data_IF_639360636776
#
_entry.id   IF_639360636776
#
_cell.length_a   1.000
_cell.length_b   1.000
_cell.length_c   1.000
_cell.angle_alpha   90.00
_cell.angle_beta   90.00
_cell.angle_gamma   90.00
#
_symmetry.space_group_name_H-M   'P 1'
#
loop_
_entity.id
_entity.type
_entity.pdbx_description
1 polymer ?
#
# COMPACT_ATOMS: atom_id res chain seq x y z
N UNK A 1 20.89 9.74 -7.01
CA UNK A 1 19.47 9.71 -7.82
C UNK A 1 18.45 9.56 -6.51
N UNK A 2 17.70 10.36 -6.36
CA UNK A 2 16.82 10.17 -4.76
C UNK A 2 16.01 9.36 -5.23
N UNK A 3 15.47 8.18 -4.80
CA UNK A 3 14.66 7.29 -5.00
C UNK A 3 13.22 7.39 -4.03
N UNK A 4 12.93 8.25 -4.24
CA UNK A 4 11.70 8.88 -3.50
C UNK A 4 10.53 8.23 -4.70
N UNK A 5 9.73 7.34 -4.04
CA UNK A 5 8.21 6.93 -4.89
C UNK A 5 8.04 8.12 -5.07
N UNK A 6 7.62 8.91 -6.27
CA UNK A 6 6.59 9.85 -6.74
C UNK A 6 4.96 9.49 -5.92
N UNK A 7 4.53 10.40 -5.69
CA UNK A 7 3.05 9.53 -5.46
C UNK A 7 2.41 9.15 -6.55
N UNK A 8 1.62 8.31 -6.51
CA UNK A 8 0.91 7.59 -7.12
C UNK A 8 -0.49 8.77 -7.98
N UNK A 9 0.22 8.77 -9.14
CA UNK A 9 -1.05 9.45 -10.07
C UNK A 9 -2.36 8.18 -9.69
N UNK A 10 -3.18 9.56 -9.30
CA UNK A 10 -4.87 8.97 -9.10
C UNK A 10 -4.90 9.04 -10.86
N UNK A 11 -6.04 8.71 -10.98
CA UNK A 11 -7.11 9.01 -11.94
C UNK A 11 -7.49 10.34 -12.29
N UNK A 12 -7.83 10.87 -13.21
CA UNK A 12 -8.28 12.35 -14.02
C UNK A 12 -9.60 12.14 -15.02
N UNK A 13 -10.24 10.72 -14.60
CA UNK A 13 -11.64 11.13 -15.73
C UNK A 13 -12.65 11.81 -14.80
N UNK A 14 -13.35 12.36 -15.63
CA UNK A 14 -14.45 13.04 -15.56
C UNK A 14 -16.11 12.06 -15.83
N UNK A 15 -16.65 11.45 -14.95
CA UNK A 15 -17.82 10.73 -14.82
C UNK A 15 -18.84 12.34 -15.66
N UNK A 16 -19.30 12.58 -17.00
CA UNK A 16 -20.51 13.25 -16.91
C UNK A 16 -21.82 12.62 -17.54
N UNK A 17 -23.05 12.18 -17.08
CA UNK A 17 -24.07 11.58 -17.07
C UNK A 17 -24.90 12.89 -18.25
N UNK A 18 -25.17 11.45 -19.15
CA UNK A 18 -26.11 12.64 -20.12
C UNK A 18 -28.07 12.74 -19.20
N UNK A 19 -28.41 14.04 -19.58
CA UNK A 19 -29.63 14.25 -18.89
C UNK A 19 -30.57 13.62 -20.12
N UNK A 20 -31.71 12.71 -18.85
CA UNK A 20 -32.84 11.93 -19.94
C UNK A 20 -33.73 12.83 -20.70
N UNK A 21 -33.68 12.26 -21.72
CA UNK A 21 -34.74 12.66 -22.79
C UNK A 21 -36.42 12.51 -22.24
N UNK A 22 -36.40 14.09 -22.45
CA UNK A 22 -37.97 13.80 -21.93
C UNK A 22 -38.93 12.95 -22.96
N UNK A 23 -40.03 12.60 -22.57
CA UNK A 23 -41.23 11.60 -23.29
C UNK A 23 -42.62 12.58 -23.19
N UNK A 24 -43.88 11.87 -24.09
CA UNK A 24 -44.77 12.72 -24.24
C UNK A 24 -45.32 11.78 -23.39
N UNK A 25 -46.35 11.95 -22.46
CA UNK A 25 -47.54 10.97 -21.52
C UNK A 25 -48.54 10.50 -22.55
N UNK A 26 -48.69 9.99 -23.12
CA UNK A 26 -49.31 8.39 -23.44
C UNK A 26 -50.44 8.50 -22.63
N UNK A 27 -50.76 8.63 -21.31
CA UNK A 27 -51.78 8.10 -20.52
C UNK A 27 -52.43 6.47 -20.37
N UNK A 28 -51.35 5.75 -20.93
CA UNK A 28 -51.27 4.06 -20.33
C UNK A 28 -50.73 4.16 -19.41
N UNK A 29 -51.26 2.90 -18.77
CA UNK A 29 -50.52 2.16 -17.29
C UNK A 29 -48.89 1.93 -17.61
N UNK A 30 -48.69 2.04 -19.06
CA UNK A 30 -47.01 1.77 -19.11
C UNK A 30 -46.48 3.20 -19.74
N UNK A 31 -47.55 4.00 -19.86
CA UNK A 31 -46.56 5.43 -19.85
C UNK A 31 -46.55 6.21 -18.19
N UNK A 32 -46.93 5.92 -17.23
CA UNK A 32 -46.87 6.02 -16.09
C UNK A 32 -45.64 5.24 -15.46
N UNK A 33 -45.53 3.93 -16.02
CA UNK A 33 -44.17 3.18 -15.39
C UNK A 33 -42.80 3.73 -15.94
N UNK A 34 -43.49 4.16 -17.06
CA UNK A 34 -42.13 4.88 -18.08
C UNK A 34 -41.81 6.09 -17.19
N UNK A 35 -42.58 7.11 -17.12
CA UNK A 35 -42.69 7.76 -16.04
C UNK A 35 -41.41 8.12 -14.71
N UNK A 36 -42.17 6.80 -13.84
CA UNK A 36 -41.42 6.17 -12.73
C UNK A 36 -40.12 5.91 -12.85
N UNK A 37 -40.14 5.33 -13.53
CA UNK A 37 -38.65 4.67 -13.82
C UNK A 37 -37.82 6.10 -14.82
N UNK A 38 -38.40 6.77 -15.44
CA UNK A 38 -37.27 7.77 -15.61
C UNK A 38 -36.85 8.93 -14.10
N UNK A 39 -37.87 8.90 -13.49
CA UNK A 39 -37.75 9.76 -12.61
C UNK A 39 -36.62 9.35 -11.19
N UNK A 40 -36.66 7.69 -11.61
CA UNK A 40 -35.71 6.94 -10.79
C UNK A 40 -34.24 7.55 -11.64
N UNK A 41 -34.11 7.06 -12.42
CA UNK A 41 -32.68 6.81 -13.40
C UNK A 41 -32.42 8.70 -13.24
N UNK A 42 -33.33 9.68 -12.75
CA UNK A 42 -32.66 11.05 -13.21
C UNK A 42 -32.26 11.35 -11.53
N UNK A 43 -32.73 10.28 -10.72
CA UNK A 43 -31.91 10.52 -9.12
C UNK A 43 -30.83 9.94 -9.14
N UNK A 44 -30.89 8.72 -9.72
CA UNK A 44 -29.52 7.66 -10.20
C UNK A 44 -28.18 8.53 -10.82
N UNK A 45 -27.88 9.43 -12.22
CA UNK A 45 -27.93 10.29 -12.41
C UNK A 45 -27.32 11.59 -11.56
N UNK A 46 -27.93 11.95 -10.44
CA UNK A 46 -28.16 13.02 -9.65
C UNK A 46 -26.75 12.59 -8.74
N UNK A 47 -27.04 11.30 -7.97
CA UNK A 47 -26.29 10.24 -7.10
C UNK A 47 -24.73 10.47 -8.15
N UNK A 48 -24.60 10.10 -9.57
CA UNK A 48 -23.34 9.76 -10.13
C UNK A 48 -22.54 11.16 -10.52
N UNK A 49 -23.26 12.17 -10.33
CA UNK A 49 -22.69 13.20 -10.19
C UNK A 49 -22.54 14.00 -9.08
N UNK A 50 -22.76 13.71 -7.91
CA UNK A 50 -22.17 13.76 -6.73
C UNK A 50 -21.24 13.11 -6.51
N UNK A 51 -21.44 11.35 -6.80
CA UNK A 51 -20.15 10.70 -6.38
C UNK A 51 -19.16 11.56 -7.16
N UNK A 52 -19.13 11.89 -8.75
CA UNK A 52 -18.15 11.67 -9.35
C UNK A 52 -17.38 13.53 -8.58
N UNK A 53 -18.09 14.11 -8.37
CA UNK A 53 -17.73 15.76 -7.41
C UNK A 53 -16.75 15.52 -6.26
N UNK A 54 -17.48 14.07 -4.96
CA UNK A 54 -16.94 13.76 -4.43
C UNK A 54 -15.47 12.91 -4.91
N UNK A 55 -15.50 12.54 -5.51
CA UNK A 55 -14.06 11.41 -6.43
C UNK A 55 -13.17 12.36 -6.34
N UNK A 56 -13.40 13.77 -7.32
CA UNK A 56 -12.98 15.38 -7.51
C UNK A 56 -11.93 15.58 -6.67
N UNK A 57 -12.77 15.59 -5.50
CA UNK A 57 -12.69 16.66 -4.26
C UNK A 57 -11.53 15.24 -3.32
N UNK A 58 -11.65 14.40 -3.37
CA UNK A 58 -11.12 13.82 -2.73
C UNK A 58 -9.23 12.97 -3.29
N UNK A 59 -9.23 12.66 -4.82
CA UNK A 59 -8.39 13.01 -5.57
C UNK A 59 -7.36 14.55 -4.74
N UNK A 60 -8.39 15.56 -5.25
CA UNK A 60 -7.16 16.77 -5.15
C UNK A 60 -6.76 16.83 -3.80
N UNK A 61 -7.85 16.50 -2.67
CA UNK A 61 -6.96 16.51 -1.34
C UNK A 61 -6.19 15.58 -1.67
N UNK A 62 -6.29 14.02 -1.76
CA UNK A 62 -4.83 13.01 -1.57
C UNK A 62 -3.54 13.50 -2.19
N UNK A 63 -3.89 14.63 -3.30
CA UNK A 63 -2.77 14.65 -4.07
C UNK A 63 -1.75 15.98 -3.56
N UNK A 64 -2.69 16.75 -2.72
CA UNK A 64 -2.74 17.80 -1.40
C UNK A 64 -1.78 17.21 -0.56
N UNK A 65 -2.16 16.31 0.16
CA UNK A 65 -1.76 15.71 1.66
C UNK A 65 -0.52 14.74 1.56
N UNK A 66 -0.48 14.13 0.49
CA UNK A 66 0.73 13.75 -0.49
C UNK A 66 1.87 14.50 -0.52
N UNK A 67 1.94 15.34 -1.54
CA UNK A 67 2.86 16.68 -1.53
C UNK A 67 3.15 16.99 -0.32
N UNK A 68 2.96 17.47 0.74
CA UNK A 68 3.17 18.19 1.98
C UNK A 68 3.35 17.18 2.50
N UNK A 69 3.44 16.17 2.82
CA UNK A 69 4.00 14.62 3.27
C UNK A 69 5.53 14.98 2.76
N UNK A 70 5.44 14.47 1.32
CA UNK A 70 6.85 14.09 0.59
C UNK A 70 7.89 15.74 0.89
N UNK A 71 7.28 16.79 0.60
CA UNK A 71 7.58 18.04 1.13
C UNK A 71 8.31 18.16 2.47
N UNK A 72 7.50 16.86 3.46
CA UNK A 72 8.37 17.54 5.00
C UNK A 72 9.41 16.27 5.00
N UNK A 73 9.56 14.99 5.07
CA UNK A 73 10.08 14.00 4.28
C UNK A 73 11.55 14.28 3.53
N UNK A 74 11.61 15.27 2.32
CA UNK A 74 12.52 15.78 1.93
C UNK A 74 13.50 16.55 2.44
N UNK A 75 12.66 17.26 3.43
CA UNK A 75 13.20 18.24 4.59
C UNK A 75 14.11 17.69 5.20
N UNK A 76 13.64 16.73 6.07
CA UNK A 76 14.20 15.37 7.05
C UNK A 76 15.33 14.90 6.33
N UNK A 77 15.18 13.87 5.41
CA UNK A 77 15.90 13.71 4.66
C UNK A 77 17.67 14.28 4.33
N UNK A 78 17.19 15.66 4.29
CA UNK A 78 18.56 16.23 3.58
C UNK A 78 19.12 16.91 4.64
N UNK A 79 18.34 17.18 5.98
CA UNK A 79 19.23 17.30 7.15
C UNK A 79 20.02 16.44 7.70
N UNK A 80 19.53 15.04 7.63
CA UNK A 80 20.09 13.89 7.73
C UNK A 80 20.87 13.74 7.12
N UNK A 81 20.76 13.67 5.63
CA UNK A 81 22.10 13.53 5.27
C UNK A 81 23.23 14.45 5.51
N UNK A 82 23.29 15.41 6.16
CA UNK A 82 24.69 16.51 6.67
C UNK A 82 24.64 16.05 8.12
N UNK A 83 24.25 14.82 8.47
CA UNK A 83 23.96 14.80 9.73
C UNK A 83 23.69 15.37 10.73
N UNK A 84 23.05 15.24 12.17
CA UNK A 84 22.13 15.58 13.03
C UNK A 84 22.40 15.17 14.38
N UNK A 85 22.46 16.04 15.28
CA UNK A 85 22.69 14.99 16.86
C UNK A 85 21.86 13.92 16.91
N UNK A 86 22.28 12.68 17.30
CA UNK A 86 21.26 11.64 18.11
C UNK A 86 20.28 11.79 18.61
N UNK A 87 18.98 12.06 18.24
CA UNK A 87 17.78 12.01 19.02
C UNK A 87 17.56 13.78 19.07
N UNK A 88 17.82 14.58 17.86
CA UNK A 88 17.70 16.19 17.98
C UNK A 88 15.83 16.06 17.89
N UNK A 89 15.32 17.05 19.07
CA UNK A 89 13.98 17.09 19.00
C UNK A 89 13.53 17.84 18.16
N UNK A 90 13.94 18.54 17.22
CA UNK A 90 13.33 19.22 16.09
C UNK A 90 12.87 18.15 14.99
N UNK A 91 13.68 17.60 14.83
CA UNK A 91 13.91 16.06 13.81
C UNK A 91 12.47 15.15 14.31
N UNK A 92 12.47 14.89 15.41
CA UNK A 92 11.59 14.21 15.77
C UNK A 92 10.55 14.98 16.32
N UNK A 93 10.28 16.00 16.15
CA UNK A 93 8.61 17.19 15.62
C UNK A 93 8.12 16.72 14.52
N UNK A 94 10.26 17.54 13.56
CA UNK A 94 9.03 17.00 11.66
C UNK A 94 8.35 15.78 11.68
N UNK A 95 9.63 14.68 11.95
CA UNK A 95 8.75 13.23 12.06
C UNK A 95 7.55 13.08 12.58
N UNK A 96 6.89 14.02 13.79
CA UNK A 96 5.56 13.56 14.27
C UNK A 96 4.82 14.31 13.07
N UNK A 97 5.32 15.69 13.02
CA UNK A 97 3.91 16.22 11.81
C UNK A 97 4.24 15.03 10.32
N UNK A 98 5.27 14.78 10.05
CA UNK A 98 4.90 14.10 8.41
C UNK A 98 4.17 12.57 9.28
N UNK A 99 3.95 12.30 10.37
CA UNK A 99 3.49 10.68 10.84
C UNK A 99 1.97 11.28 10.33
N UNK A 100 1.40 12.26 11.14
CA UNK A 100 0.36 12.77 11.62
C UNK A 100 -0.18 13.57 9.62
N UNK A 101 0.47 13.99 8.96
CA UNK A 101 0.26 14.30 7.64
C UNK A 101 0.13 12.67 6.71
N UNK A 102 0.80 11.93 6.77
CA UNK A 102 0.64 10.37 6.43
C UNK A 102 -0.41 9.85 6.82
N UNK A 103 -1.18 10.13 7.95
CA UNK A 103 -2.50 9.46 8.60
C UNK A 103 -3.63 10.59 7.86
N UNK A 104 -3.71 11.67 7.68
CA UNK A 104 -4.38 12.42 6.97
C UNK A 104 -4.67 12.01 5.32
N UNK A 105 -3.69 11.02 4.84
CA UNK A 105 -3.28 10.32 3.52
C UNK A 105 -4.45 9.32 3.62
N UNK A 106 -4.44 8.13 4.75
CA UNK A 106 -4.85 7.05 4.94
C UNK A 106 -6.67 7.38 5.01
N UNK A 107 -7.26 8.53 5.85
CA UNK A 107 -8.19 9.05 5.75
C UNK A 107 -8.70 9.23 4.43
N UNK A 108 -8.00 10.04 4.02
CA UNK A 108 -9.08 10.28 2.42
C UNK A 108 -8.56 9.25 1.62
N UNK A 109 -8.14 7.37 1.68
CA UNK A 109 -8.64 6.59 1.33
C UNK A 109 -10.01 5.59 2.37
N UNK A 110 -10.18 6.10 3.44
CA UNK A 110 -11.20 5.92 4.28
C UNK A 110 -12.77 6.74 3.27
N UNK A 111 -12.54 7.95 3.04
CA UNK A 111 -13.52 8.33 2.13
C UNK A 111 -13.73 7.74 0.86
N UNK A 112 -12.65 7.71 0.33
CA UNK A 112 -12.42 6.90 -0.66
C UNK A 112 -13.54 5.38 -1.08
N UNK A 113 -13.54 4.42 0.26
CA UNK A 113 -13.99 3.69 0.11
C UNK A 113 -15.79 3.69 0.49
N UNK A 114 -15.97 4.74 1.58
CA UNK A 114 -17.10 5.33 1.84
C UNK A 114 -17.77 5.76 0.26
N UNK A 115 -17.19 6.77 -0.77
CA UNK A 115 -17.64 6.79 -1.90
C UNK A 115 -18.21 5.31 -2.58
N UNK A 116 -16.93 4.09 -2.70
CA UNK A 116 -17.37 2.44 -3.28
C UNK A 116 -18.38 2.21 -2.72
N UNK A 117 -18.22 2.42 -1.74
CA UNK A 117 -19.57 1.86 -0.72
C UNK A 117 -21.29 2.21 -1.40
N UNK A 118 -20.90 3.55 -1.85
CA UNK A 118 -22.59 4.67 -2.38
C UNK A 118 -22.48 4.13 -3.98
N UNK A 119 -21.67 4.08 -4.58
CA UNK A 119 -21.47 3.57 -5.82
C UNK A 119 -22.11 2.21 -6.21
N UNK A 120 -21.39 1.32 -5.40
CA UNK A 120 -21.77 -0.16 -5.29
C UNK A 120 -23.69 -0.30 -5.03
N UNK A 121 -24.16 0.48 -4.12
CA UNK A 121 -25.50 0.61 -4.22
C UNK A 121 -26.23 1.26 -5.37
N UNK A 122 -25.56 2.27 -6.20
CA UNK A 122 -25.90 2.89 -7.22
C UNK A 122 -25.93 1.83 -8.59
N UNK A 123 -25.05 0.89 -8.09
CA UNK A 123 -24.47 -0.36 -9.07
C UNK A 123 -26.41 -0.85 -9.30
N UNK A 124 -26.08 -1.23 -7.96
CA UNK A 124 -27.56 -2.48 -7.80
C UNK A 124 -28.61 -1.93 -8.01
N UNK A 125 -29.33 -0.80 -7.95
CA UNK A 125 -30.11 0.24 -8.29
C UNK A 125 -30.45 0.40 -10.21
N UNK A 126 -29.29 0.36 -10.77
CA UNK A 126 -29.48 0.88 -11.97
C UNK A 126 -29.22 -0.83 -12.89
N UNK A 127 -28.91 -1.74 -11.95
CA UNK A 127 -29.44 -3.23 -12.50
C UNK A 127 -31.12 -3.43 -12.39
N UNK A 128 -31.14 -3.25 -11.29
CA UNK A 128 -32.59 -3.19 -11.22
C UNK A 128 -33.56 -2.03 -12.16
N UNK A 129 -32.85 -0.97 -12.02
CA UNK A 129 -33.62 -0.30 -13.34
C UNK A 129 -33.47 -0.76 -14.61
N UNK A 130 -32.93 -1.48 -15.07
CA UNK A 130 -32.35 -1.78 -16.43
C UNK A 130 -33.63 -2.89 -16.80
N UNK A 131 -33.36 -4.17 -15.41
CA UNK A 131 -34.27 -4.95 -15.30
C UNK A 131 -35.73 -4.62 -15.73
N UNK A 132 -35.86 -3.61 -15.26
CA UNK A 132 -37.60 -3.12 -14.80
C UNK A 132 -38.04 -2.45 -15.76
N UNK A 133 -36.93 -2.14 -16.67
CA UNK A 133 -37.65 -1.24 -17.90
C UNK A 133 -37.05 -2.38 -19.25
N UNK A 134 -36.55 -3.18 -19.16
CA UNK A 134 -37.08 -4.57 -19.98
C UNK A 134 -38.11 -5.75 -19.67
N UNK A 135 -38.30 -5.86 -18.46
CA UNK A 135 -39.45 -6.16 -18.00
C UNK A 135 -40.97 -5.33 -18.70
N UNK A 136 -40.66 -3.96 -18.63
CA UNK A 136 -41.56 -3.13 -19.25
C UNK A 136 -42.41 -2.69 -20.43
N UNK A 137 -41.10 -3.61 -21.70
CA UNK A 137 -41.48 -4.05 -22.40
C UNK A 137 -42.93 -5.20 -22.46
N UNK A 138 -42.82 -5.98 -22.11
CA UNK A 138 -43.96 -7.03 -21.74
C UNK A 138 -45.18 -6.87 -21.45
N UNK A 139 -45.68 -5.65 -20.91
CA UNK A 139 -46.84 -5.04 -20.20
C UNK A 139 -47.64 -5.07 -21.64
N UNK A 140 -48.84 -5.41 -21.50
CA UNK A 140 -50.02 -5.69 -22.38
C UNK A 140 -50.74 -3.74 -22.21
N UNK A 141 -51.46 -3.35 -23.47
CA UNK A 141 -51.81 -2.25 -23.31
C UNK A 141 -50.70 -0.68 -23.48
N UNK A 142 -49.86 -0.81 -23.91
CA UNK A 142 -48.70 0.12 -24.56
C UNK A 142 -48.80 0.33 -25.65
N UNK A 143 -49.14 1.75 -26.16
CA UNK A 143 -48.93 2.53 -27.71
C UNK A 143 -47.77 2.57 -28.20
N UNK A 144 -47.44 2.60 -29.37
CA UNK A 144 -45.96 2.42 -30.49
C UNK A 144 -45.35 3.88 -29.36
N UNK A 145 -45.60 4.55 -29.36
CA UNK A 145 -45.04 5.75 -28.75
C UNK A 145 -44.17 5.35 -27.40
N UNK A 146 -45.12 4.38 -26.09
CA UNK A 146 -44.61 3.75 -25.23
C UNK A 146 -43.11 3.30 -25.20
N UNK A 147 -43.67 2.07 -26.61
CA UNK A 147 -42.40 1.51 -26.90
C UNK A 147 -41.08 2.05 -27.33
N UNK A 148 -41.02 3.14 -28.18
CA UNK A 148 -40.02 4.14 -28.36
C UNK A 148 -39.67 4.89 -27.10
N UNK A 149 -40.26 5.60 -26.12
CA UNK A 149 -39.65 5.88 -25.13
C UNK A 149 -38.76 4.75 -24.25
N UNK A 150 -39.42 3.54 -24.22
CA UNK A 150 -38.29 2.36 -23.33
C UNK A 150 -37.56 2.20 -24.28
N UNK A 151 -37.24 1.99 -25.36
CA UNK A 151 -36.21 1.90 -26.13
C UNK A 151 -34.85 3.03 -25.83
N UNK A 152 -35.74 4.16 -25.75
CA UNK A 152 -34.55 5.59 -25.62
C UNK A 152 -33.84 5.47 -23.94
N UNK A 153 -35.54 4.83 -23.41
CA UNK A 153 -34.76 4.70 -21.83
C UNK A 153 -33.95 3.87 -21.66
N UNK A 154 -33.94 2.17 -22.13
CA UNK A 154 -33.00 1.43 -21.72
C UNK A 154 -31.69 1.40 -21.93
N UNK A 155 -31.84 2.64 -23.68
CA UNK A 155 -30.32 2.92 -24.21
C UNK A 155 -29.82 3.89 -22.64
N UNK A 156 -30.57 4.67 -22.25
CA UNK A 156 -29.99 5.77 -21.03
C UNK A 156 -29.65 5.33 -20.05
N UNK A 157 -30.34 4.35 -19.66
CA UNK A 157 -29.63 3.26 -18.02
C UNK A 157 -29.02 2.32 -18.38
N UNK A 158 -28.40 1.68 -19.63
CA UNK A 158 -27.64 1.26 -20.33
C UNK A 158 -26.16 1.49 -20.05
N UNK A 159 -26.30 2.87 -20.83
CA UNK A 159 -24.91 4.01 -21.07
C UNK A 159 -24.59 4.20 -19.23
N UNK A 160 -25.78 4.28 -17.89
CA UNK A 160 -25.77 4.81 -17.16
C UNK A 160 -24.77 3.88 -16.02
N UNK A 161 -25.66 2.39 -16.64
CA UNK A 161 -24.66 1.36 -15.76
C UNK A 161 -23.17 0.57 -16.07
N UNK A 162 -23.02 1.27 -17.25
CA UNK A 162 -21.14 1.33 -17.93
C UNK A 162 -20.49 2.07 -16.97
N UNK A 163 -21.21 3.75 -16.73
CA UNK A 163 -20.22 4.61 -16.48
C UNK A 163 -20.53 4.30 -14.62
N UNK A 164 -21.92 3.95 -14.25
CA UNK A 164 -21.23 3.31 -12.73
C UNK A 164 -19.98 2.45 -13.02
N UNK A 165 -19.91 1.22 -13.62
CA UNK A 165 -18.78 0.06 -13.79
C UNK A 165 -17.62 0.32 -13.39
N UNK A 166 -17.82 1.61 -14.89
CA UNK A 166 -16.14 2.46 -14.99
C UNK A 166 -15.78 3.11 -13.15
N UNK A 167 -16.73 4.01 -12.97
CA UNK A 167 -16.67 4.77 -11.47
C UNK A 167 -15.95 3.69 -10.51
N UNK A 168 -16.89 2.41 -10.28
CA UNK A 168 -16.09 1.67 -9.79
C UNK A 168 -15.08 0.76 -9.50
N UNK A 169 -14.56 0.64 -10.77
CA UNK A 169 -13.18 0.12 -11.25
C UNK A 169 -12.06 1.03 -10.96
N UNK A 170 -12.03 2.61 -11.36
CA UNK A 170 -11.35 3.40 -10.89
C UNK A 170 -10.96 3.26 -9.69
N UNK A 171 -12.51 3.74 -8.80
CA UNK A 171 -12.36 3.96 -7.27
C UNK A 171 -11.59 2.64 -6.64
N UNK A 172 -11.83 1.41 -7.48
CA UNK A 172 -11.02 0.55 -6.62
C UNK A 172 -9.69 0.22 -7.04
N UNK A 173 -9.35 0.44 -8.12
CA UNK A 173 -7.70 1.31 -8.85
C UNK A 173 -7.27 2.17 -8.04
N UNK A 174 -7.91 3.35 -7.78
CA UNK A 174 -7.04 4.83 -6.61
C UNK A 174 -6.64 4.11 -5.47
N UNK A 175 -7.89 3.28 -4.81
CA UNK A 175 -7.57 2.82 -3.25
C UNK A 175 -6.46 1.63 -2.92
N UNK A 176 -6.32 1.22 -4.12
CA UNK A 176 -5.41 -0.13 -4.16
C UNK A 176 -3.76 0.86 -4.65
N UNK A 177 -4.07 1.32 -5.27
CA UNK A 177 -2.93 2.09 -5.48
C UNK A 177 -2.22 3.20 -4.00
N UNK A 178 -3.22 3.71 -3.29
CA UNK A 178 -3.15 4.34 -2.56
C UNK A 178 -2.39 3.89 -1.35
N UNK A 179 -3.64 2.54 -0.74
CA UNK A 179 -2.86 1.71 0.13
C UNK A 179 -1.97 1.17 -0.33
N UNK A 180 -1.37 0.57 -1.10
CA UNK A 180 0.27 0.28 -1.54
C UNK A 180 1.62 1.54 -1.11
N UNK A 181 0.72 2.55 -1.61
CA UNK A 181 1.61 4.04 -1.65
C UNK A 181 1.54 4.18 0.10
N UNK A 182 0.66 4.23 0.91
CA UNK A 182 0.86 4.55 2.62
C UNK A 182 1.48 3.18 3.27
N UNK A 183 1.35 2.24 2.78
CA UNK A 183 2.39 1.02 2.98
C UNK A 183 3.72 1.31 3.14
N UNK A 184 4.28 1.85 2.16
CA UNK A 184 5.58 2.01 1.41
C UNK A 184 6.37 3.14 2.22
N UNK A 185 5.57 4.24 2.42
CA UNK A 185 5.57 5.50 3.26
C UNK A 185 5.77 5.35 4.95
N UNK A 186 4.60 4.38 5.85
CA UNK A 186 4.70 4.15 6.88
C UNK A 186 6.13 3.09 6.87
N UNK A 187 6.64 2.48 6.08
CA UNK A 187 7.77 1.15 6.11
C UNK A 187 9.40 2.59 6.02
N UNK A 188 8.60 3.93 5.25
CA UNK A 188 9.94 4.57 5.38
C UNK A 188 10.05 5.47 5.99
N UNK A 189 9.13 5.90 6.78
CA UNK A 189 8.79 6.93 7.80
C UNK A 189 9.69 5.74 9.59
N UNK A 190 9.53 4.60 8.98
CA UNK A 190 10.07 4.13 10.28
C UNK A 190 11.99 3.83 10.31
N UNK A 191 12.05 3.86 9.19
CA UNK A 191 13.48 4.02 8.83
C UNK A 191 13.93 5.24 8.99
N UNK A 192 13.33 6.44 8.47
CA UNK A 192 13.81 7.96 9.34
C UNK A 192 13.48 7.94 10.66
N UNK A 193 12.57 7.57 11.43
CA UNK A 193 12.70 7.50 12.73
C UNK A 193 14.36 6.46 13.34
N UNK A 194 14.88 5.54 12.86
CA UNK A 194 15.93 5.03 13.46
C UNK A 194 16.83 6.18 13.15
N UNK A 195 16.73 6.33 11.88
CA UNK A 195 17.96 7.48 11.67
C UNK A 195 17.91 8.76 12.26
N UNK A 196 16.69 9.50 12.73
CA UNK A 196 16.85 10.21 13.44
C UNK A 196 17.49 10.21 14.99
N UNK A 197 17.27 8.82 15.10
CA UNK A 197 17.88 8.11 16.29
C UNK A 197 19.13 8.14 16.30
N UNK A 198 19.76 7.71 15.59
CA UNK A 198 21.26 7.50 15.34
C UNK A 198 22.19 8.86 14.90
N UNK A 199 21.25 10.09 14.39
CA UNK A 199 21.61 11.07 13.98
C UNK A 199 22.20 11.14 12.63
N UNK A 200 22.06 10.10 11.64
CA UNK A 200 22.49 9.78 10.84
C UNK A 200 21.87 8.87 9.45
N UNK A 201 21.48 9.38 8.41
CA UNK A 201 20.98 8.64 7.76
C UNK A 201 21.37 7.51 6.66
N UNK A 202 20.98 6.58 6.92
CA UNK A 202 21.58 4.99 6.43
C UNK A 202 20.78 4.28 5.05
N UNK A 203 20.03 5.18 4.51
CA UNK A 203 19.32 4.55 3.41
C UNK A 203 18.11 4.42 2.54
N UNK A 204 17.68 3.87 1.62
CA UNK A 204 15.95 3.98 1.76
C UNK A 204 15.68 2.47 2.50
N UNK A 205 14.42 2.11 2.58
CA UNK A 205 14.16 1.03 3.30
C UNK A 205 14.47 -0.12 2.63
N UNK A 206 14.71 -1.20 3.08
CA UNK A 206 15.30 -2.19 2.26
C UNK A 206 13.70 -2.67 1.66
N UNK A 207 12.37 -3.22 2.35
CA UNK A 207 11.75 -2.84 1.75
C UNK A 207 11.38 -2.59 0.53
N UNK A 208 11.83 -1.08 -0.04
CA UNK A 208 11.29 -0.27 -0.96
C UNK A 208 12.42 -0.99 -1.70
N UNK A 209 13.65 -1.65 -1.82
CA UNK A 209 14.41 -1.85 -2.65
C UNK A 209 14.26 -3.47 -3.21
N UNK A 210 13.36 -4.33 -2.60
CA UNK A 210 12.34 -5.30 -3.07
C UNK A 210 11.68 -5.26 -3.91
N UNK A 211 10.79 -4.17 -3.88
CA UNK A 211 9.53 -3.85 -4.55
C UNK A 211 9.96 -3.61 -5.63
N UNK A 212 11.02 -2.79 -5.43
CA UNK A 212 10.83 -1.96 -7.46
C UNK A 212 11.86 -2.85 -8.62
N UNK A 213 12.32 -4.21 -8.51
CA UNK A 213 12.36 -5.22 -9.12
C UNK A 213 11.55 -6.11 -9.42
N UNK A 214 10.32 -5.85 -8.61
CA UNK A 214 9.46 -6.98 -9.26
C UNK A 214 8.63 -6.86 -10.63
N UNK A 215 8.55 -5.76 -11.53
CA UNK A 215 8.14 -5.56 -12.66
C UNK A 215 9.07 -5.99 -14.00
N UNK A 216 9.87 -6.58 -13.32
CA UNK A 216 10.73 -7.62 -14.60
C UNK A 216 10.78 -9.19 -14.06
N UNK A 217 9.98 -9.72 -15.34
CA UNK A 217 9.58 -10.82 -15.50
C UNK A 217 10.89 -11.95 -14.86
N UNK A 218 10.50 -12.81 -13.52
CA UNK A 218 11.88 -13.84 -13.23
C UNK A 218 12.50 -14.52 -14.34
N UNK A 219 13.38 -14.55 -14.18
CA UNK A 219 14.11 -15.67 -14.42
C UNK A 219 13.93 -17.12 -13.80
N UNK A 220 13.11 -18.32 -14.92
CA UNK A 220 12.47 -19.38 -13.92
C UNK A 220 13.59 -20.28 -13.68
N UNK A 221 14.48 -20.20 -12.12
CA UNK A 221 15.10 -20.87 -11.64
C UNK A 221 14.31 -22.01 -10.52
N UNK A 222 14.91 -23.03 -10.81
CA UNK A 222 14.38 -24.70 -10.59
C UNK A 222 14.80 -24.52 -9.05
N UNK A 223 13.96 -25.00 -8.04
CA UNK A 223 14.73 -25.21 -6.66
C UNK A 223 15.08 -26.39 -6.53
N UNK A 224 16.30 -26.33 -6.33
CA UNK A 224 17.04 -27.57 -6.13
C UNK A 224 17.09 -27.78 -4.38
N UNK A 225 16.29 -28.37 -3.85
CA UNK A 225 16.41 -29.19 -2.73
C UNK A 225 17.76 -29.40 -2.52
N UNK A 226 17.42 -29.52 -0.71
CA UNK A 226 18.88 -30.10 0.02
C UNK A 226 20.18 -29.97 0.21
N UNK A 227 20.47 -29.24 1.49
CA UNK A 227 21.72 -29.29 1.74
C UNK A 227 22.05 -27.88 3.13
N UNK A 228 22.43 -28.31 3.55
CA UNK A 228 22.75 -27.24 4.89
C UNK A 228 24.38 -26.49 4.60
N UNK A 229 25.08 -26.35 3.28
CA UNK A 229 25.66 -25.93 3.16
C UNK A 229 25.34 -24.73 3.50
N UNK A 230 25.88 -23.94 4.89
CA UNK A 230 25.82 -22.45 5.34
C UNK A 230 27.09 -21.77 4.70
N UNK A 231 26.59 -21.63 3.68
CA UNK A 231 27.53 -20.95 2.64
C UNK A 231 28.53 -19.73 3.58
N UNK A 232 29.17 -18.71 3.06
CA UNK A 232 29.85 -18.16 3.93
C UNK A 232 29.15 -16.91 4.01
N UNK A 233 29.08 -16.66 5.44
CA UNK A 233 28.41 -15.72 6.30
C UNK A 233 28.18 -14.17 5.04
N UNK A 234 27.01 -13.71 5.17
CA UNK A 234 27.04 -12.25 4.60
C UNK A 234 27.29 -11.15 5.48
N UNK A 235 27.29 -11.36 6.74
CA UNK A 235 28.03 -10.45 8.07
C UNK A 235 27.81 -11.01 9.20
N UNK A 236 28.94 -10.82 9.80
CA UNK A 236 29.95 -11.74 11.19
C UNK A 236 29.66 -10.30 12.15
N UNK A 237 28.54 -10.28 13.20
CA UNK A 237 28.61 -9.48 14.30
C UNK A 237 28.84 -9.74 15.40
N UNK A 238 30.25 -8.99 15.71
CA UNK A 238 31.39 -9.08 17.28
C UNK A 238 30.44 -8.72 18.08
N UNK A 239 30.25 -9.29 18.93
CA UNK A 239 29.21 -8.43 20.36
C UNK A 239 30.63 -8.46 21.66
N UNK A 240 31.87 -7.76 21.35
CA UNK A 240 32.85 -7.87 22.00
C UNK A 240 32.91 -7.04 23.04
N UNK A 241 32.26 -5.93 22.65
CA UNK A 241 31.90 -4.27 23.11
C UNK A 241 30.61 -3.85 23.34
N UNK A 242 30.22 -3.13 24.39
CA UNK A 242 29.25 -2.57 24.48
C UNK A 242 28.73 -1.78 22.93
N UNK A 243 27.71 -1.45 22.52
CA UNK A 243 27.25 -0.54 21.64
C UNK A 243 28.04 -1.16 20.09
N UNK A 244 27.76 -1.97 20.12
CA UNK A 244 28.33 -2.37 18.60
C UNK A 244 27.80 -1.41 17.49
N UNK A 245 27.90 -0.68 17.09
CA UNK A 245 27.50 0.07 15.88
C UNK A 245 27.79 -1.21 14.54
N UNK A 246 26.53 -1.79 14.66
CA UNK A 246 26.55 -3.22 13.20
C UNK A 246 25.31 -2.60 12.08
N UNK A 247 24.84 -1.85 12.49
CA UNK A 247 23.21 -1.09 11.71
C UNK A 247 24.10 -0.97 10.14
N UNK A 248 24.76 -0.25 10.09
CA UNK A 248 25.10 0.29 8.54
C UNK A 248 25.80 -0.66 7.66
N UNK A 249 26.80 -1.74 8.57
CA UNK A 249 27.18 -2.94 7.53
C UNK A 249 26.16 -3.46 7.29
N UNK A 250 25.26 -3.78 8.43
CA UNK A 250 24.09 -5.09 7.91
C UNK A 250 23.13 -4.36 6.60
N UNK A 251 23.16 -3.09 6.91
CA UNK A 251 21.78 -2.92 5.79
C UNK A 251 22.87 -2.59 4.94
N UNK A 252 24.23 -2.49 4.64
CA UNK A 252 24.82 -2.35 3.07
C UNK A 252 24.59 -3.46 2.52
N UNK A 253 25.28 -5.01 3.41
CA UNK A 253 25.14 -6.05 3.21
C UNK A 253 24.02 -6.63 1.98
N UNK A 254 23.11 -6.27 3.61
CA UNK A 254 21.24 -6.42 3.02
C UNK A 254 21.04 -6.25 1.71
N UNK A 255 21.10 -4.88 1.49
CA UNK A 255 20.90 -3.82 0.65
C UNK A 255 21.47 -4.55 -0.70
N UNK A 256 22.50 -4.60 -0.86
CA UNK A 256 23.50 -5.40 -1.92
C UNK A 256 23.17 -6.51 -2.39
N UNK A 257 22.48 -7.26 -1.35
CA UNK A 257 21.58 -8.68 -1.66
C UNK A 257 20.27 -8.49 -2.55
N UNK A 258 19.23 -7.79 -1.81
CA UNK A 258 18.15 -7.56 -2.17
C UNK A 258 17.75 -6.73 -3.77
N UNK A 259 18.67 -5.80 -4.01
CA UNK A 259 19.28 -5.50 -5.14
C UNK A 259 19.51 -6.40 -6.07
N UNK A 260 20.26 -7.49 -5.95
CA UNK A 260 20.57 -8.56 -6.61
C UNK A 260 19.74 -9.80 -7.00
N UNK A 261 19.41 -9.46 -5.79
CA UNK A 261 17.80 -11.08 -5.56
C UNK A 261 16.96 -10.34 -4.70
N UNK A 262 15.42 -10.00 -4.99
CA UNK A 262 14.73 -9.15 -4.14
C UNK A 262 13.94 -10.55 -3.86
N UNK A 263 13.80 -11.53 -4.28
CA UNK A 263 13.27 -12.61 -3.71
C UNK A 263 13.74 -13.41 -2.20
N UNK A 264 15.04 -12.64 -2.18
CA UNK A 264 15.99 -13.30 -0.94
C UNK A 264 15.54 -13.40 0.49
N UNK A 265 15.85 -14.45 0.57
CA UNK A 265 15.73 -14.86 2.61
C UNK A 265 16.70 -15.16 3.23
N UNK A 266 16.90 -14.74 4.58
CA UNK A 266 18.46 -14.70 5.38
C UNK A 266 17.95 -15.65 6.31
N UNK A 267 18.82 -16.45 6.80
CA UNK A 267 19.03 -16.90 8.11
C UNK A 267 20.03 -16.26 9.02
N UNK A 268 19.38 -15.74 10.36
CA UNK A 268 20.01 -15.27 11.66
C UNK A 268 20.26 -16.20 12.67
N UNK A 269 21.84 -16.58 12.67
CA UNK A 269 22.26 -17.32 13.57
C UNK A 269 22.81 -16.42 14.33
N UNK A 270 22.44 -17.12 15.85
CA UNK A 270 23.34 -16.92 17.31
C UNK A 270 23.98 -17.58 17.36
N UNK A 271 25.69 -17.22 17.19
CA UNK A 271 26.24 -17.96 17.91
C UNK A 271 27.21 -17.87 18.90
N UNK A 272 26.79 -18.56 19.86
CA UNK A 272 27.35 -18.24 21.31
C UNK A 272 28.52 -19.32 22.13
N UNK A 273 29.44 -18.86 22.56
CA UNK A 273 30.48 -19.61 23.17
C UNK A 273 30.13 -20.47 24.15
N UNK A 274 31.19 -21.68 23.97
CA UNK A 274 30.96 -22.83 24.80
C UNK A 274 32.13 -22.41 26.15
N UNK A 275 32.90 -21.72 26.33
CA UNK A 275 33.97 -21.55 26.45
C UNK A 275 34.02 -21.31 28.16
N UNK A 276 34.40 -22.09 29.40
CA UNK A 276 34.28 -21.10 30.90
C UNK A 276 33.20 -22.04 31.25
N UNK A 277 32.94 -23.48 30.92
CA UNK A 277 31.78 -24.26 31.60
C UNK A 277 30.14 -24.07 31.71
N UNK A 278 29.35 -24.89 31.79
CA UNK A 278 28.13 -24.73 31.54
C UNK A 278 27.23 -23.70 31.67
N UNK A 279 27.19 -23.19 33.18
CA UNK A 279 26.55 -22.51 33.43
C UNK A 279 26.94 -20.89 32.60
N UNK A 280 28.57 -20.79 32.19
CA UNK A 280 28.75 -19.37 31.82
C UNK A 280 28.16 -19.28 30.28
N UNK A 281 28.57 -20.80 29.17
CA UNK A 281 28.14 -21.39 27.83
C UNK A 281 26.10 -20.89 27.96
N UNK A 282 25.27 -21.13 29.41
CA UNK A 282 24.11 -20.66 29.44
C UNK A 282 23.85 -19.33 29.26
N UNK A 283 24.66 -18.27 29.76
CA UNK A 283 24.75 -17.36 29.91
C UNK A 283 24.98 -16.85 28.58
N UNK A 284 26.11 -16.98 28.35
CA UNK A 284 26.94 -16.76 26.55
C UNK A 284 25.09 -17.16 25.55
N UNK A 285 24.90 -18.04 25.88
CA UNK A 285 23.56 -18.25 24.88
C UNK A 285 22.37 -17.49 25.16
N UNK A 286 21.64 -16.95 26.16
CA UNK A 286 21.32 -16.07 26.39
C UNK A 286 21.64 -14.94 25.94
N UNK A 287 22.29 -14.14 26.18
CA UNK A 287 23.21 -12.87 25.73
C UNK A 287 22.94 -13.34 24.14
N UNK A 288 23.70 -13.90 23.61
CA UNK A 288 23.71 -13.92 22.24
C UNK A 288 22.26 -13.87 21.39
N UNK A 289 21.28 -15.01 22.04
CA UNK A 289 20.31 -14.60 21.91
C UNK A 289 19.09 -13.29 21.79
N UNK A 290 19.70 -12.82 22.59
CA UNK A 290 18.96 -11.47 22.94
C UNK A 290 20.01 -10.19 21.68
N UNK A 291 20.73 -10.59 21.93
CA UNK A 291 21.62 -9.83 20.68
C UNK A 291 21.28 -9.79 19.23
N UNK A 292 21.34 -11.15 18.88
CA UNK A 292 20.45 -11.33 17.68
C UNK A 292 19.24 -11.35 17.55
N UNK A 293 18.03 -10.96 18.99
CA UNK A 293 16.45 -10.32 18.20
C UNK A 293 16.78 -8.99 18.60
N UNK A 294 17.93 -8.24 18.76
CA UNK A 294 18.35 -6.71 18.64
C UNK A 294 17.95 -6.53 16.97
N UNK A 295 19.34 -7.70 16.60
CA UNK A 295 19.66 -7.17 14.98
C UNK A 295 18.74 -7.65 14.32
N UNK A 296 17.89 -8.46 14.67
CA UNK A 296 16.60 -8.85 14.06
C UNK A 296 15.59 -7.64 13.97
N UNK A 297 15.14 -6.88 14.77
CA UNK A 297 14.45 -6.04 15.11
C UNK A 297 15.26 -4.87 14.51
N UNK A 298 16.57 -4.52 14.35
CA UNK A 298 17.18 -3.98 13.60
C UNK A 298 16.86 -4.07 12.09
N UNK A 299 16.79 -5.29 11.68
CA UNK A 299 16.47 -5.79 10.06
C UNK A 299 15.10 -5.24 9.89
N UNK A 300 14.35 -5.46 10.96
CA UNK A 300 12.51 -5.41 10.60
C UNK A 300 12.70 -3.87 10.57
N UNK A 301 13.34 -2.97 11.36
CA UNK A 301 13.33 -1.71 11.34
C UNK A 301 13.57 -0.85 10.22
N UNK A 302 14.64 -1.35 9.79
CA UNK A 302 15.05 -0.67 8.57
C UNK A 302 14.17 -1.35 7.24
N UNK A 303 13.39 -2.18 7.40
CA UNK A 303 12.12 -2.59 6.49
C UNK A 303 12.20 -3.81 6.02
N UNK A 304 12.92 -4.91 6.19
CA UNK A 304 13.16 -5.98 6.15
C UNK A 304 12.13 -6.74 6.50
N UNK A 305 10.67 -7.51 5.85
CA UNK A 305 9.83 -8.18 6.50
C UNK A 305 10.33 -9.18 6.72
N UNK A 306 9.68 -9.46 8.07
CA UNK A 306 9.55 -10.36 9.52
C UNK A 306 9.95 -11.74 8.96
N UNK A 307 9.21 -11.97 7.86
CA UNK A 307 8.89 -13.66 7.31
C UNK A 307 10.03 -13.76 6.01
N UNK A 308 10.79 -12.95 6.31
CA UNK A 308 11.98 -13.02 5.36
C UNK A 308 13.36 -13.65 6.29
N UNK A 309 13.20 -13.23 6.88
CA UNK A 309 14.15 -14.07 8.37
C UNK A 309 14.20 -14.79 9.24
N UNK A 310 14.84 -16.02 9.18
CA UNK A 310 14.98 -16.97 10.55
C UNK A 310 16.01 -16.79 11.33
N UNK A 311 15.39 -16.57 12.42
CA UNK A 311 16.50 -16.68 13.51
C UNK A 311 16.50 -18.19 14.02
N UNK A 312 17.76 -18.42 14.09
CA UNK A 312 18.45 -19.72 14.52
C UNK A 312 19.58 -19.62 15.75
N UNK A 313 19.88 -20.45 16.65
CA UNK A 313 21.30 -20.60 17.83
C UNK A 313 22.06 -21.68 17.05
N UNK A 314 22.99 -21.62 17.40
CA UNK A 314 24.25 -22.74 17.29
C UNK A 314 24.78 -22.05 18.67
N UNK A 315 25.92 -23.42 18.65
CA UNK A 315 27.19 -23.11 19.67
C UNK A 315 28.81 -23.07 19.29
N UNK A 316 29.16 -22.40 19.48
CA UNK A 316 30.42 -22.94 18.78
C UNK A 316 31.53 -22.13 19.74
N UNK A 317 33.41 -22.78 19.84
CA UNK A 317 34.35 -22.29 20.50
C UNK A 317 34.66 -20.86 20.29
N UNK A 318 34.16 -20.31 19.09
CA UNK A 318 33.82 -18.86 18.59
C UNK A 318 33.40 -17.86 19.56
N UNK A 319 33.78 -16.95 20.07
CA UNK A 319 33.13 -15.78 21.06
C UNK A 319 31.66 -15.63 20.54
N UNK A 320 30.82 -14.44 21.81
CA UNK A 320 29.62 -14.42 21.22
C UNK A 320 29.90 -13.63 19.93
N UNK A 321 29.00 -14.15 18.55
CA UNK A 321 28.35 -13.50 17.64
C UNK A 321 27.00 -13.58 16.91
N UNK A 322 26.99 -12.85 16.44
CA UNK A 322 25.52 -13.13 15.18
C UNK A 322 25.78 -13.09 13.96
N UNK A 323 25.40 -14.17 13.29
CA UNK A 323 25.65 -14.76 11.52
C UNK A 323 24.77 -14.42 10.78
N UNK A 324 24.95 -13.88 9.61
CA UNK A 324 23.35 -13.57 8.66
C UNK A 324 24.05 -14.51 7.18
N UNK A 325 23.02 -15.31 6.78
CA UNK A 325 23.44 -15.94 5.82
C UNK A 325 22.58 -15.85 5.00
N UNK A 326 22.85 -15.85 3.62
CA UNK A 326 21.78 -15.93 2.59
C UNK A 326 21.07 -17.17 2.72
N UNK A 327 19.74 -17.67 2.43
CA UNK A 327 19.09 -19.16 2.39
C UNK A 327 18.85 -18.89 0.51
#
# INVERSE_FOLDING_TARGET
MSGGLKPPKLGATNFKVKAPKGGKPTGTLVGNKISTLRDDLKRLQSSIEIENNDLQAVRSKSNSNSKTYHDRVAVMRSKLQLGTTPGNPMMVEAWNAAQEQLEKVNDDIGEMNSLSSRVAADASMSAYLLDATRASFGISGAVDEDHQQLEVLEDEVSQTVVLIERLLTELSDDIRRQSNYVANERNQLNTLALAIKNGEFFGPSLASTAYNVSSVKPPNVTSSKTGLNRGRPLVIIRFNQPNVNYEQALYTAVNKVLQNQPNATFDLVAVSSVNGGTAKAALNANETRRNAQNVLRSLVDMGLPPGRVSLSATSSSSGNEVRLYLR
#
